data_IF_957175238250
#
_entry.id   IF_957175238250
#
_cell.length_a   1.000
_cell.length_b   1.000
_cell.length_c   1.000
_cell.angle_alpha   90.00
_cell.angle_beta   90.00
_cell.angle_gamma   90.00
#
_symmetry.space_group_name_H-M   'P 1'
#
loop_
_entity.id
_entity.type
_entity.pdbx_description
1 polymer ?
#
# COMPACT_ATOMS: atom_id res chain seq x y z
N UNK A 1 15.31 11.74 5.16
CA UNK A 1 15.12 11.67 3.56
C UNK A 1 13.81 10.68 2.87
N UNK A 2 12.59 11.55 2.47
CA UNK A 2 11.43 11.67 2.03
C UNK A 2 11.41 11.07 0.52
N UNK A 3 11.43 9.95 0.60
CA UNK A 3 10.67 9.06 -0.82
C UNK A 3 8.84 9.61 -0.79
N UNK A 4 8.49 10.76 -1.18
CA UNK A 4 6.88 10.76 -1.24
C UNK A 4 6.29 9.99 -2.40
N UNK A 5 7.04 9.44 -3.25
CA UNK A 5 6.18 8.09 -4.04
C UNK A 5 6.39 6.76 -4.18
N UNK A 6 5.93 6.01 -3.21
CA UNK A 6 6.01 4.75 -3.49
C UNK A 6 5.96 4.24 -5.25
N UNK A 7 6.69 3.39 -5.64
CA UNK A 7 7.30 2.54 -7.00
C UNK A 7 5.99 1.94 -7.77
N UNK A 8 5.11 2.86 -7.84
CA UNK A 8 3.85 2.69 -8.57
C UNK A 8 3.33 1.43 -8.22
N UNK A 9 3.43 0.67 -7.14
CA UNK A 9 2.80 -0.87 -6.29
C UNK A 9 1.68 -1.08 -6.26
N UNK A 10 1.19 -0.07 -5.89
CA UNK A 10 -0.34 -0.09 -5.63
C UNK A 10 -1.36 -0.15 -6.61
N UNK A 11 -2.33 -1.32 -6.70
CA UNK A 11 -3.49 -0.68 -8.12
C UNK A 11 -3.93 0.25 -8.16
N UNK A 12 -4.14 1.42 -7.02
CA UNK A 12 -4.81 2.60 -7.46
C UNK A 12 -3.94 2.97 -7.70
N UNK A 13 -2.58 3.40 -7.59
CA UNK A 13 -1.02 4.63 -8.28
C UNK A 13 -1.48 3.60 -9.99
N UNK A 14 -1.53 2.22 -9.92
CA UNK A 14 -1.48 2.00 -11.61
C UNK A 14 -2.92 2.47 -12.42
N UNK A 15 -3.82 2.21 -11.56
CA UNK A 15 -5.40 2.56 -12.03
C UNK A 15 -5.32 3.97 -12.64
N UNK A 16 -4.67 5.14 -11.58
CA UNK A 16 -4.41 6.26 -11.99
C UNK A 16 -3.36 6.91 -13.07
N UNK A 17 -2.41 6.29 -13.30
CA UNK A 17 -1.48 6.45 -14.76
C UNK A 17 -2.68 5.79 -15.68
N UNK A 18 -2.99 5.15 -15.31
CA UNK A 18 -4.13 3.82 -17.19
C UNK A 18 -5.13 4.94 -17.12
N UNK A 19 -5.40 5.89 -16.12
CA UNK A 19 -6.50 6.62 -16.83
C UNK A 19 -5.64 8.46 -17.74
N UNK A 20 -4.36 8.61 -16.85
CA UNK A 20 -3.76 9.20 -17.95
C UNK A 20 -3.30 9.28 -19.06
N UNK A 21 -2.81 7.59 -19.18
CA UNK A 21 -2.85 7.13 -20.82
C UNK A 21 -4.16 6.84 -21.42
N UNK A 22 -4.98 6.45 -20.89
CA UNK A 22 -6.04 6.43 -21.62
C UNK A 22 -6.89 7.94 -21.94
N UNK A 23 -6.89 8.70 -21.24
CA UNK A 23 -7.33 11.07 -21.82
C UNK A 23 -6.05 10.93 -22.79
N UNK A 24 -4.90 10.89 -22.63
CA UNK A 24 -3.87 10.87 -23.60
C UNK A 24 -4.47 10.38 -25.26
N UNK A 25 -4.95 8.99 -24.82
CA UNK A 25 -5.68 8.02 -26.53
C UNK A 25 -6.93 9.16 -27.11
N UNK A 26 -7.57 9.68 -25.96
CA UNK A 26 -8.55 10.51 -26.22
C UNK A 26 -8.37 11.97 -27.36
N UNK A 27 -7.24 12.82 -26.52
CA UNK A 27 -6.37 14.03 -27.37
C UNK A 27 -5.71 13.19 -28.44
N UNK A 28 -5.08 12.20 -28.50
CA UNK A 28 -4.75 11.67 -30.13
C UNK A 28 -5.87 11.62 -31.06
N UNK A 29 -6.78 11.21 -30.80
CA UNK A 29 -8.07 10.92 -31.84
C UNK A 29 -8.86 12.21 -31.79
N UNK A 30 -8.91 13.10 -31.03
CA UNK A 30 -8.95 14.57 -31.31
C UNK A 30 -8.51 15.48 -31.89
N UNK A 31 -7.03 14.96 -32.70
CA UNK A 31 -5.79 15.51 -33.38
C UNK A 31 -5.01 16.53 -32.76
N UNK A 32 -4.84 16.77 -31.14
CA UNK A 32 -4.32 17.19 -30.03
C UNK A 32 -2.87 17.36 -30.73
N UNK A 33 -1.76 18.25 -30.52
CA UNK A 33 -0.64 18.31 -30.41
C UNK A 33 -0.25 17.81 -29.14
N UNK A 34 0.80 16.88 -29.37
CA UNK A 34 1.63 16.15 -28.35
C UNK A 34 2.11 17.50 -27.11
N UNK A 35 2.96 18.44 -27.45
CA UNK A 35 3.14 19.45 -26.81
C UNK A 35 1.77 20.38 -25.29
N UNK A 36 0.88 19.93 -26.22
CA UNK A 36 -0.85 20.63 -25.42
C UNK A 36 -1.11 19.30 -24.45
N UNK A 37 -1.01 18.28 -25.14
CA UNK A 37 -1.40 16.79 -24.44
C UNK A 37 -0.74 16.88 -23.07
N UNK A 38 0.57 16.95 -23.30
CA UNK A 38 2.21 16.86 -22.33
C UNK A 38 1.44 17.82 -21.24
N UNK A 39 1.58 19.00 -21.61
CA UNK A 39 0.86 20.42 -21.06
C UNK A 39 -0.14 19.92 -19.84
N UNK A 40 -1.32 19.51 -20.56
CA UNK A 40 -2.80 19.56 -19.98
C UNK A 40 -2.54 18.00 -18.87
N UNK A 41 -1.92 17.04 -19.29
CA UNK A 41 -2.02 15.97 -18.33
C UNK A 41 -1.29 15.71 -17.38
N UNK A 42 -0.08 16.91 -17.75
CA UNK A 42 1.04 17.22 -16.55
C UNK A 42 2.08 16.29 -16.69
N UNK A 43 2.52 15.38 -17.90
CA UNK A 43 3.23 14.61 -18.17
C UNK A 43 4.45 15.04 -18.98
N UNK A 44 5.73 14.09 -19.14
CA UNK A 44 6.92 14.67 -19.86
C UNK A 44 6.77 14.18 -21.45
N UNK A 45 6.70 15.51 -22.12
CA UNK A 45 6.31 15.32 -23.57
C UNK A 45 7.48 13.91 -24.34
N UNK A 46 8.03 13.67 -24.01
CA UNK A 46 8.77 12.17 -24.27
C UNK A 46 7.44 10.64 -24.66
N UNK A 47 6.44 11.02 -23.24
CA UNK A 47 6.30 9.77 -22.66
C UNK A 47 4.58 10.19 -23.47
N UNK A 48 4.47 11.08 -23.95
CA UNK A 48 2.89 11.42 -24.47
C UNK A 48 3.63 11.30 -26.00
N UNK A 49 5.01 11.12 -26.52
CA UNK A 49 5.27 11.07 -28.18
C UNK A 49 5.29 9.43 -27.87
N UNK A 50 6.11 8.43 -26.83
CA UNK A 50 5.66 7.43 -26.94
C UNK A 50 4.15 6.24 -27.36
N UNK A 51 3.91 7.14 -26.45
CA UNK A 51 1.96 6.80 -26.27
C UNK A 51 1.38 7.09 -27.54
N UNK A 52 1.86 7.93 -28.35
CA UNK A 52 1.06 8.41 -29.49
C UNK A 52 1.62 7.67 -30.91
N UNK A 53 3.22 6.93 -30.34
CA UNK A 53 3.53 5.74 -31.38
C UNK A 53 3.23 4.42 -30.93
N UNK A 54 2.67 4.00 -29.79
CA UNK A 54 2.31 2.68 -29.38
C UNK A 54 0.78 2.78 -29.84
N UNK A 55 -0.05 4.40 -29.91
CA UNK A 55 -1.33 4.09 -30.45
C UNK A 55 -1.22 4.12 -32.18
N UNK A 56 -0.76 4.51 -32.67
CA UNK A 56 -0.52 4.67 -34.25
C UNK A 56 -0.08 2.97 -34.64
N UNK A 57 0.63 2.09 -33.91
CA UNK A 57 0.90 0.85 -33.95
C UNK A 57 -0.29 -0.20 -33.51
N UNK A 58 -0.61 0.19 -32.31
CA UNK A 58 -1.14 -1.21 -31.51
C UNK A 58 -2.27 -0.65 -31.29
N UNK A 59 -3.21 0.84 -31.70
CA UNK A 59 -4.00 1.15 -30.94
C UNK A 59 -4.70 1.55 -29.67
N UNK A 60 -5.85 1.57 -28.84
CA UNK A 60 -6.17 1.74 -27.64
C UNK A 60 -5.02 0.57 -26.75
N UNK A 61 -4.99 -0.70 -27.40
CA UNK A 61 -4.02 -1.78 -26.78
C UNK A 61 -2.69 -1.63 -26.56
N UNK A 62 -1.95 -0.86 -27.45
CA UNK A 62 -1.04 -0.16 -26.80
C UNK A 62 -0.65 0.54 -25.98
N UNK A 63 -1.45 1.52 -25.76
CA UNK A 63 -0.93 2.40 -24.63
C UNK A 63 -1.73 2.24 -23.73
N UNK A 64 -2.32 0.75 -23.01
CA UNK A 64 -3.05 0.32 -22.02
C UNK A 64 -2.22 -0.59 -21.27
N UNK A 65 -2.24 -0.83 -19.83
CA UNK A 65 -1.39 -1.32 -19.14
C UNK A 65 -1.37 -2.88 -19.23
N UNK A 66 -0.04 -3.01 -19.35
CA UNK A 66 -0.27 -4.38 -19.47
C UNK A 66 0.02 -5.35 -18.07
N UNK A 67 -0.54 -4.64 -17.18
CA UNK A 67 -0.84 -4.91 -15.82
C UNK A 67 0.65 -4.92 -15.09
N UNK A 68 1.01 -5.26 -13.78
CA UNK A 68 2.09 -5.44 -13.37
C UNK A 68 2.77 -6.09 -13.54
N UNK A 69 3.95 -6.28 -13.48
CA UNK A 69 4.92 -7.25 -13.47
C UNK A 69 5.24 -7.72 -12.17
N UNK A 70 5.02 -9.26 -12.18
CA UNK A 70 5.19 -9.92 -10.74
C UNK A 70 3.78 -9.90 -10.10
N UNK A 71 2.96 -10.87 -10.94
CA UNK A 71 1.61 -10.31 -10.35
C UNK A 71 1.75 -11.29 -8.84
N UNK A 72 0.77 -10.73 -8.03
CA UNK A 72 1.01 -11.33 -6.78
C UNK A 72 0.85 -13.22 -6.66
N UNK A 73 1.37 -14.12 -6.25
CA UNK A 73 1.38 -15.40 -6.19
C UNK A 73 -0.65 -15.32 -5.10
N UNK A 74 -0.61 -14.86 -4.22
CA UNK A 74 -2.25 -14.85 -3.63
C UNK A 74 -3.27 -14.31 -4.80
N UNK A 75 -4.48 -14.74 -4.87
CA UNK A 75 -5.32 -14.29 -5.38
C UNK A 75 -5.85 -13.10 -4.46
N UNK A 76 -6.99 -12.33 -5.07
CA UNK A 76 -7.66 -11.29 -3.90
C UNK A 76 -8.90 -11.98 -2.81
N UNK A 77 -9.39 -12.88 -3.17
CA UNK A 77 -9.73 -13.83 -2.11
C UNK A 77 -8.72 -14.17 -1.12
N UNK A 78 -7.57 -15.13 -1.62
CA UNK A 78 -6.72 -15.08 -0.33
C UNK A 78 -6.03 -13.95 0.33
N UNK A 79 -5.70 -12.79 -0.28
CA UNK A 79 -5.97 -11.70 0.44
C UNK A 79 -6.74 -11.12 1.12
N UNK A 80 -8.01 -11.30 1.21
CA UNK A 80 -8.85 -10.66 2.07
C UNK A 80 -8.47 -11.72 3.71
N UNK A 81 -8.70 -12.79 3.13
CA UNK A 81 -8.62 -13.66 4.41
C UNK A 81 -7.23 -13.65 4.79
N UNK A 82 -6.22 -13.34 4.52
CA UNK A 82 -4.91 -12.80 5.33
C UNK A 82 -5.09 -11.47 5.98
N UNK A 83 -5.91 -10.61 5.45
CA UNK A 83 -6.20 -9.31 6.19
C UNK A 83 -6.69 -9.93 7.44
N UNK A 84 -7.91 -10.60 7.50
CA UNK A 84 -8.88 -10.99 8.72
C UNK A 84 -7.79 -11.81 9.39
N UNK A 85 -6.91 -12.73 9.44
CA UNK A 85 -5.87 -13.21 10.28
C UNK A 85 -4.98 -12.41 10.77
N UNK A 86 -4.94 -11.50 9.99
CA UNK A 86 -3.59 -10.42 10.58
C UNK A 86 -4.67 -9.72 11.71
N UNK A 87 -5.39 -9.46 11.49
CA UNK A 87 -6.68 -8.63 12.36
C UNK A 87 -7.15 -9.61 13.45
N UNK A 88 -6.80 -10.66 13.80
CA UNK A 88 -7.22 -11.32 14.48
C UNK A 88 -5.56 -11.34 15.72
N UNK A 89 -4.55 -10.74 15.53
CA UNK A 89 -3.11 -10.73 15.87
C UNK A 89 -2.42 -12.39 16.01
N UNK A 90 -0.91 -12.33 16.16
CA UNK A 90 -0.40 -13.36 16.04
C UNK A 90 -0.69 -14.16 17.44
N UNK A 91 -0.76 -14.00 18.54
CA UNK A 91 -1.11 -14.30 19.49
C UNK A 91 -2.48 -15.90 18.83
N UNK A 92 -3.30 -15.98 17.92
CA UNK A 92 -4.54 -16.23 17.84
C UNK A 92 -3.53 -17.44 16.62
N UNK A 93 -2.27 -17.39 16.25
CA UNK A 93 -1.58 -18.27 15.78
C UNK A 93 -0.20 -18.51 16.48
N UNK A 94 -0.44 -18.39 17.28
CA UNK A 94 0.59 -19.09 18.50
C UNK A 94 2.16 -18.87 18.40
N UNK A 95 2.07 -17.04 18.27
CA UNK A 95 3.06 -16.61 18.91
C UNK A 95 2.96 -15.84 20.10
N UNK A 96 4.21 -16.07 20.94
CA UNK A 96 4.19 -15.51 22.57
C UNK A 96 4.20 -13.88 22.29
N UNK A 97 3.83 -13.17 21.32
CA UNK A 97 3.65 -11.46 21.37
C UNK A 97 2.74 -11.42 20.34
N UNK A 98 2.87 -9.77 20.52
CA UNK A 98 1.22 -9.25 19.88
C UNK A 98 1.98 -8.35 18.34
N UNK A 99 3.26 -9.04 18.20
CA UNK A 99 3.31 -8.44 17.52
C UNK A 99 4.13 -8.67 15.61
N UNK A 100 3.71 -8.30 14.40
CA UNK A 100 3.57 -9.06 13.53
C UNK A 100 4.50 -8.56 13.04
N UNK A 101 5.83 -9.35 12.43
CA UNK A 101 6.82 -9.37 12.06
C UNK A 101 7.25 -9.25 10.37
N UNK A 102 7.62 -8.94 9.24
CA UNK A 102 7.62 -9.96 7.74
C UNK A 102 7.84 -10.88 8.12
N UNK A 103 8.71 -11.95 8.53
CA UNK A 103 9.33 -13.37 8.63
C UNK A 103 8.09 -14.53 9.51
N UNK A 104 6.88 -13.31 10.12
CA UNK A 104 5.68 -14.42 10.96
C UNK A 104 4.55 -14.29 10.02
N UNK A 105 4.66 -13.05 9.59
CA UNK A 105 3.54 -13.31 7.82
C UNK A 105 4.29 -13.89 7.16
N UNK A 106 5.38 -13.98 6.46
CA UNK A 106 5.65 -15.16 5.65
C UNK A 106 5.21 -16.32 6.08
N UNK A 107 5.42 -17.10 7.56
CA UNK A 107 5.28 -17.94 7.88
C UNK A 107 3.69 -18.00 7.43
N UNK A 108 2.63 -17.43 8.37
CA UNK A 108 1.31 -17.39 8.15
C UNK A 108 0.96 -17.83 6.45
N UNK A 109 1.36 -16.98 5.73
CA UNK A 109 1.11 -17.09 4.30
C UNK A 109 0.91 -18.82 3.78
N UNK A 110 2.36 -19.13 4.57
CA UNK A 110 2.63 -20.14 4.20
C UNK A 110 1.94 -21.41 4.97
N UNK A 111 1.22 -21.68 6.18
CA UNK A 111 0.01 -22.29 6.74
C UNK A 111 -0.50 -22.03 6.27
N UNK A 112 -1.19 -20.87 5.70
CA UNK A 112 -2.81 -20.79 5.41
C UNK A 112 -2.78 -21.10 3.71
N UNK A 113 -1.86 -21.06 2.83
CA UNK A 113 -2.12 -21.17 1.43
C UNK A 113 -0.88 -22.08 1.19
N UNK A 114 0.00 -22.65 1.46
CA UNK A 114 0.73 -23.27 1.01
C UNK A 114 1.76 -22.76 -0.61
N UNK A 115 1.82 -21.13 -0.29
CA UNK A 115 2.50 -20.49 -0.61
C UNK A 115 3.66 -20.15 0.08
N UNK A 116 5.11 -20.05 -0.47
CA UNK A 116 6.25 -19.56 -0.15
C UNK A 116 6.69 -17.94 -0.89
N UNK A 117 7.01 -17.02 -0.32
CA UNK A 117 7.35 -15.72 -0.20
C UNK A 117 8.88 -15.69 0.19
N UNK A 118 9.00 -14.90 -0.51
CA UNK A 118 10.93 -14.07 0.58
C UNK A 118 10.11 -13.22 1.43
N UNK A 119 11.34 -12.66 2.19
CA UNK A 119 10.47 -11.55 3.25
C UNK A 119 10.29 -10.18 2.44
N UNK A 120 11.16 -10.09 1.84
CA UNK A 120 11.19 -8.97 0.45
C UNK A 120 9.62 -8.93 -0.32
N UNK A 121 9.28 -10.83 -0.91
CA UNK A 121 8.04 -10.64 -1.86
C UNK A 121 6.83 -10.09 -0.75
N UNK A 122 7.32 -9.96 0.90
CA UNK A 122 6.25 -10.40 1.56
C UNK A 122 5.92 -9.09 2.15
N UNK A 123 6.86 -8.16 2.12
CA UNK A 123 7.00 -6.40 1.92
C UNK A 123 6.23 -5.79 0.77
N UNK A 124 6.39 -6.37 -0.51
CA UNK A 124 6.22 -5.55 -1.63
C UNK A 124 4.40 -6.34 -1.50
N UNK A 125 4.17 -7.36 -1.43
CA UNK A 125 2.98 -8.02 -1.03
C UNK A 125 2.11 -6.81 0.06
N UNK A 126 2.33 -6.46 0.88
CA UNK A 126 1.82 -5.59 1.75
C UNK A 126 1.49 -4.92 1.62
N UNK A 127 2.70 -3.90 0.78
CA UNK A 127 2.52 -2.33 0.23
C UNK A 127 1.65 -2.37 -0.79
N UNK A 128 1.59 -3.67 -2.01
CA UNK A 128 1.02 -3.41 -2.64
C UNK A 128 -0.72 -2.86 -2.51
N UNK A 129 -1.12 -3.92 -1.12
CA UNK A 129 -2.55 -3.99 -1.30
C UNK A 129 -2.72 -2.89 0.53
N UNK A 130 -1.66 -1.93 0.13
CA UNK A 130 -1.68 -0.82 0.92
C UNK A 130 -1.49 -0.40 2.63
N UNK A 131 -0.88 -1.70 3.07
CA UNK A 131 -0.17 -1.85 4.16
C UNK A 131 1.19 -1.29 4.41
N UNK A 132 0.78 -0.45 5.19
CA UNK A 132 2.36 0.29 5.78
C UNK A 132 2.98 -0.09 6.82
N UNK A 133 4.52 -0.14 7.37
CA UNK A 133 4.61 -0.33 8.48
C UNK A 133 3.67 0.25 9.81
N UNK A 134 2.99 -0.44 10.55
CA UNK A 134 2.38 0.23 11.55
C UNK A 134 3.27 0.78 12.77
N UNK A 135 4.58 1.37 13.18
CA UNK A 135 4.88 1.43 14.76
C UNK A 135 3.49 1.14 15.55
N UNK A 136 4.36 -0.06 16.22
CA UNK A 136 3.11 -0.10 16.98
C UNK A 136 3.39 0.65 18.25
N UNK A 137 1.97 1.57 18.77
CA UNK A 137 2.07 2.66 19.88
C UNK A 137 2.51 1.70 20.66
N UNK A 138 3.67 2.06 21.73
CA UNK A 138 3.84 1.32 22.93
C UNK A 138 2.95 2.25 24.24
N UNK A 139 1.63 0.49 23.89
CA UNK A 139 0.68 0.84 24.55
C UNK A 139 0.76 -0.37 25.56
N UNK A 140 0.96 -0.60 26.62
CA UNK A 140 0.36 -2.00 27.59
C UNK A 140 -0.49 -2.43 27.05
N UNK A 141 -0.85 -3.92 26.92
CA UNK A 141 -2.00 -4.40 26.38
C UNK A 141 -3.41 -4.33 27.68
N UNK A 142 -2.59 -4.26 29.03
CA UNK A 142 -3.71 -4.11 30.18
C UNK A 142 -4.05 -3.24 30.34
N UNK A 143 -3.96 -1.76 29.76
CA UNK A 143 -3.89 -0.61 30.20
C UNK A 143 -5.53 -0.63 30.22
N UNK A 144 -6.01 -0.18 31.44
CA UNK A 144 -7.76 0.52 31.51
C UNK A 144 -7.96 1.56 31.58
N UNK A 145 -8.47 2.07 30.24
CA UNK A 145 -8.32 3.75 30.35
C UNK A 145 -9.14 4.37 31.36
N UNK A 146 -10.43 3.89 32.53
CA UNK A 146 -10.77 4.34 33.17
C UNK A 146 -10.08 3.92 34.36
N UNK A 147 -9.25 3.11 34.91
CA UNK A 147 -8.44 3.45 35.70
C UNK A 147 -7.13 4.83 35.45
N UNK A 148 -6.26 5.14 34.13
CA UNK A 148 -5.65 5.89 33.77
C UNK A 148 -6.26 7.37 33.67
N UNK A 149 -7.67 7.15 33.51
CA UNK A 149 -8.51 8.66 33.49
C UNK A 149 -8.91 9.09 35.35
N UNK A 150 -9.07 7.81 36.13
CA UNK A 150 -9.17 7.88 37.40
C UNK A 150 -8.28 8.25 38.09
N UNK A 151 -6.50 7.72 37.71
CA UNK A 151 -5.70 7.79 38.44
C UNK A 151 -5.31 9.31 38.10
N UNK A 152 -5.33 9.85 36.62
CA UNK A 152 -4.59 11.20 36.25
C UNK A 152 -5.98 12.48 37.39
N UNK A 153 -7.09 11.79 37.51
CA UNK A 153 -7.88 13.04 38.07
C UNK A 153 -7.84 12.51 39.48
N UNK A 154 -7.38 11.83 40.06
CA UNK A 154 -7.10 11.63 41.36
C UNK A 154 -5.81 11.51 42.41
N UNK A 155 -4.99 11.02 41.65
CA UNK A 155 -3.66 10.80 42.28
C UNK A 155 -2.40 11.56 41.43
N UNK A 156 -2.74 11.76 40.48
CA UNK A 156 -1.25 12.87 39.44
C UNK A 156 -1.70 14.28 40.33
N UNK A 157 -2.70 14.68 40.97
CA UNK A 157 -2.66 16.18 41.58
C UNK A 157 -1.78 16.00 42.60
N UNK A 158 -1.87 14.92 43.38
CA UNK A 158 -1.11 14.64 44.70
C UNK A 158 0.28 14.02 44.17
N UNK A 159 0.68 14.09 43.83
CA UNK A 159 2.09 13.44 43.58
C UNK A 159 2.89 14.06 42.89
N UNK A 160 2.11 15.67 42.27
CA UNK A 160 2.83 16.75 41.51
C UNK A 160 2.94 17.85 42.38
N UNK A 161 4.54 17.79 42.86
CA UNK A 161 5.00 18.37 44.02
C UNK A 161 5.35 19.39 43.33
N UNK A 162 5.04 20.38 44.11
CA UNK A 162 5.20 22.12 43.90
C UNK A 162 6.71 22.82 42.98
N UNK A 163 6.05 22.79 41.69
CA UNK A 163 7.39 23.48 41.41
C UNK A 163 8.32 24.51 41.73
N UNK A 164 9.47 24.87 42.57
CA UNK A 164 9.96 25.66 42.99
C UNK A 164 10.96 26.17 41.87
#
# INVERSE_FOLDING_TARGET
>A
MRYPQGGGLTDAERAGRERVRLQAVASFEAGEKNREVAAALRVAGRSVERWRRQWREDGLAGVASKGSPGQPRLSDAQMHRLKRELDCGPLAHGWADQRWTLARVKTLIGRLFHISYTVEGTWRLLRRHGWSWQQPARRAIERDEDAVEMWRREVWPRVRAPRR
#
